data_IF_387497562284
#
_entry.id   IF_387497562284
#
_cell.length_a   1.000
_cell.length_b   1.000
_cell.length_c   1.000
_cell.angle_alpha   90.00
_cell.angle_beta   90.00
_cell.angle_gamma   90.00
#
_symmetry.space_group_name_H-M   'P 1'
#
loop_
_entity.id
_entity.type
_entity.pdbx_description
1 polymer ?
#
# COMPACT_ATOMS: atom_id res chain seq x y z
N UNK A 1 -6.62 19.87 -20.58
CA UNK A 1 -8.31 19.95 -20.56
C UNK A 1 -8.48 18.66 -20.10
N UNK A 2 -8.24 17.16 -21.25
CA UNK A 2 -8.54 16.21 -20.82
C UNK A 2 -8.35 15.24 -19.68
N UNK A 3 -7.10 15.84 -19.41
CA UNK A 3 -5.77 15.26 -17.99
C UNK A 3 -7.31 15.66 -16.77
N UNK A 4 -7.16 16.81 -16.46
CA UNK A 4 -8.05 17.92 -15.77
C UNK A 4 -9.24 17.43 -15.62
N UNK A 5 -10.19 16.93 -16.92
CA UNK A 5 -11.16 16.49 -16.68
C UNK A 5 -11.19 15.12 -16.15
N UNK A 6 -10.00 13.91 -16.26
CA UNK A 6 -9.83 12.70 -15.88
C UNK A 6 -9.50 12.55 -14.29
N UNK A 7 -9.04 14.02 -13.62
CA UNK A 7 -8.95 13.48 -12.55
C UNK A 7 -10.30 14.43 -11.70
N UNK A 8 -10.62 14.89 -12.22
CA UNK A 8 -11.87 14.99 -11.73
C UNK A 8 -13.64 14.06 -11.94
N UNK A 9 -13.07 13.25 -12.81
CA UNK A 9 -13.92 12.34 -12.77
C UNK A 9 -13.44 11.41 -11.62
N UNK A 10 -12.02 11.09 -11.63
CA UNK A 10 -11.60 9.84 -10.75
C UNK A 10 -12.37 10.34 -9.20
N UNK A 11 -11.91 11.69 -8.52
CA UNK A 11 -12.20 12.25 -7.34
C UNK A 11 -13.93 11.92 -7.30
N UNK A 12 -14.65 11.97 -7.99
CA UNK A 12 -16.20 11.68 -8.52
C UNK A 12 -16.31 10.08 -8.10
N UNK A 13 -15.39 9.35 -8.49
CA UNK A 13 -15.44 7.85 -9.18
C UNK A 13 -16.22 7.78 -10.27
N UNK A 14 -16.72 8.41 -11.35
CA UNK A 14 -17.13 8.30 -12.17
C UNK A 14 -15.99 7.76 -13.22
N UNK A 15 -16.15 6.53 -12.70
CA UNK A 15 -15.19 5.49 -13.47
C UNK A 15 -14.83 5.42 -15.24
N UNK A 16 -16.24 5.63 -15.81
CA UNK A 16 -16.61 5.29 -17.26
C UNK A 16 -15.73 6.90 -17.30
N UNK A 17 -16.35 7.94 -17.30
CA UNK A 17 -15.53 9.16 -17.98
C UNK A 17 -14.44 9.33 -17.23
N UNK A 18 -14.03 9.18 -16.64
CA UNK A 18 -12.07 9.00 -15.96
C UNK A 18 -11.25 8.51 -17.27
N UNK A 19 -11.97 6.67 -17.66
CA UNK A 19 -11.54 6.09 -18.65
C UNK A 19 -11.39 6.47 -20.12
N UNK A 20 -12.47 7.22 -20.40
CA UNK A 20 -12.34 8.04 -21.79
C UNK A 20 -11.57 9.57 -21.77
N UNK A 21 -11.49 9.63 -20.77
CA UNK A 21 -11.08 11.44 -20.47
C UNK A 21 -9.78 10.90 -20.76
N UNK A 22 -9.12 10.23 -20.09
CA UNK A 22 -7.64 9.28 -19.96
C UNK A 22 -7.41 8.87 -21.16
N UNK A 23 -8.12 7.86 -21.68
CA UNK A 23 -7.86 7.37 -23.14
C UNK A 23 -7.43 8.74 -24.04
N UNK A 24 -8.37 10.17 -24.36
CA UNK A 24 -7.94 10.86 -25.04
C UNK A 24 -6.85 11.64 -24.75
N UNK A 25 -6.67 11.45 -23.27
CA UNK A 25 -5.79 12.43 -22.66
C UNK A 25 -3.97 11.54 -23.54
N UNK A 26 -4.32 10.32 -23.30
CA UNK A 26 -3.23 9.29 -23.63
C UNK A 26 -2.94 9.49 -25.21
N UNK A 27 -4.21 9.64 -26.05
CA UNK A 27 -3.89 9.62 -27.40
C UNK A 27 -3.07 11.03 -27.96
N UNK A 28 -3.20 12.35 -27.04
CA UNK A 28 -2.30 13.30 -26.84
C UNK A 28 -0.70 13.41 -26.81
N UNK A 29 -1.08 12.60 -25.79
CA UNK A 29 0.37 12.35 -24.80
C UNK A 29 0.53 11.22 -24.36
N UNK A 30 1.38 10.58 -25.04
CA UNK A 30 1.23 8.63 -25.37
C UNK A 30 2.10 8.66 -24.07
N UNK A 31 3.24 9.27 -24.02
CA UNK A 31 4.12 9.01 -22.49
C UNK A 31 3.67 9.69 -21.53
N UNK A 32 2.62 9.94 -21.09
CA UNK A 32 2.37 10.33 -19.77
C UNK A 32 1.88 9.49 -18.80
N UNK A 33 3.08 8.89 -18.40
CA UNK A 33 3.16 7.40 -17.02
C UNK A 33 1.59 7.22 -16.29
N UNK A 34 1.78 8.81 -15.55
CA UNK A 34 0.31 9.16 -14.63
C UNK A 34 -0.76 9.07 -14.81
N UNK A 35 -1.26 9.19 -16.90
CA UNK A 35 -1.96 8.79 -17.23
C UNK A 35 -2.51 7.24 -17.02
N UNK A 36 -1.34 6.44 -17.58
CA UNK A 36 -1.43 5.20 -17.61
C UNK A 36 -1.96 4.65 -16.00
N UNK A 37 -1.26 5.10 -15.09
CA UNK A 37 -1.59 4.59 -13.84
C UNK A 37 -3.22 4.96 -13.29
N UNK A 38 -3.42 6.37 -13.02
CA UNK A 38 -4.60 6.75 -13.50
C UNK A 38 -6.16 5.56 -14.22
N UNK A 39 -5.45 5.73 -15.41
CA UNK A 39 -6.59 4.64 -16.04
C UNK A 39 -6.73 2.85 -15.86
N UNK A 40 -5.25 2.75 -15.58
CA UNK A 40 -5.25 1.75 -14.80
C UNK A 40 -6.33 1.35 -13.50
N UNK A 41 -6.66 2.52 -12.86
CA UNK A 41 -7.09 2.73 -11.43
C UNK A 41 -8.81 2.62 -11.76
N UNK A 42 -8.95 3.48 -12.86
CA UNK A 42 -10.23 3.77 -13.72
C UNK A 42 -10.93 2.11 -13.99
N UNK A 43 -9.95 1.40 -15.07
CA UNK A 43 -10.11 0.18 -15.96
C UNK A 43 -10.47 -0.76 -14.28
N UNK A 44 -9.95 -0.86 -13.23
CA UNK A 44 -10.17 -1.73 -12.01
C UNK A 44 -11.25 -1.69 -11.66
N UNK A 45 -12.27 -0.47 -11.24
CA UNK A 45 -13.42 -0.26 -11.05
C UNK A 45 -13.96 -0.72 -11.95
N UNK A 46 -14.08 -0.40 -12.76
CA UNK A 46 -14.46 -0.95 -14.26
C UNK A 46 -14.41 -2.36 -14.31
N UNK A 47 -13.99 -3.21 -13.97
CA UNK A 47 -13.66 -4.49 -14.00
C UNK A 47 -12.83 -4.74 -14.97
N UNK A 48 -12.55 -4.35 -16.04
CA UNK A 48 -11.16 -4.35 -16.98
C UNK A 48 -10.05 -4.37 -16.44
N UNK A 49 -9.90 -5.80 -15.84
CA UNK A 49 -8.89 -6.13 -15.41
C UNK A 49 -7.49 -6.13 -16.31
N UNK A 50 -7.76 -6.47 -17.68
CA UNK A 50 -7.01 -7.22 -18.47
C UNK A 50 -6.07 -5.39 -19.24
N UNK A 51 -6.88 -4.46 -19.49
CA UNK A 51 -6.47 -3.26 -19.72
C UNK A 51 -5.92 -2.59 -18.53
N UNK A 52 -6.00 -2.74 -17.12
CA UNK A 52 -5.60 -2.09 -16.21
C UNK A 52 -4.11 -2.30 -16.28
N UNK A 53 -4.06 -4.01 -16.77
CA UNK A 53 -2.54 -4.72 -16.31
C UNK A 53 -1.51 -3.87 -17.38
N UNK A 54 -2.35 -3.58 -18.77
CA UNK A 54 -1.47 -3.16 -20.20
C UNK A 54 -1.28 -1.72 -19.73
N UNK A 55 -2.17 -1.27 -18.68
CA UNK A 55 -1.45 -0.01 -18.55
C UNK A 55 -0.51 0.38 -17.27
N UNK A 56 -0.41 -0.69 -16.86
CA UNK A 56 0.45 -0.91 -15.56
C UNK A 56 1.73 -1.21 -16.23
N UNK A 57 1.56 -2.07 -17.50
CA UNK A 57 2.85 -2.01 -17.97
C UNK A 57 3.64 -1.52 -18.78
N UNK A 58 2.68 -0.50 -19.65
CA UNK A 58 2.86 0.78 -20.20
C UNK A 58 3.46 1.77 -19.66
N UNK A 59 2.85 2.52 -18.06
CA UNK A 59 3.48 2.47 -16.94
C UNK A 59 4.92 2.70 -16.86
N UNK A 60 5.53 1.41 -17.01
CA UNK A 60 6.69 0.65 -16.24
C UNK A 60 7.87 0.80 -17.38
N UNK A 61 7.57 0.86 -18.80
CA UNK A 61 7.48 0.61 -19.50
C UNK A 61 8.53 2.27 -19.82
N UNK A 62 7.77 3.01 -19.62
CA UNK A 62 8.18 3.87 -19.99
C UNK A 62 8.90 4.96 -18.38
N UNK A 63 8.68 4.32 -17.44
CA UNK A 63 9.56 4.61 -16.52
C UNK A 63 9.68 3.68 -15.74
N UNK A 64 10.64 2.67 -15.80
CA UNK A 64 10.98 1.68 -14.98
C UNK A 64 11.33 1.65 -13.75
N UNK A 65 11.59 3.00 -13.38
CA UNK A 65 11.75 2.93 -11.52
C UNK A 65 10.16 3.97 -10.83
N UNK A 66 8.89 3.72 -11.52
CA UNK A 66 7.87 4.01 -10.88
C UNK A 66 7.18 3.28 -10.15
N UNK A 67 7.74 3.89 -8.81
CA UNK A 67 7.41 2.73 -7.74
C UNK A 67 5.38 2.83 -7.37
N UNK A 68 4.97 3.36 -7.98
CA UNK A 68 3.52 3.14 -7.53
C UNK A 68 2.95 2.22 -8.92
N UNK A 69 3.35 2.36 -10.15
CA UNK A 69 3.09 1.31 -11.43
C UNK A 69 3.59 0.10 -10.69
N UNK A 70 4.66 -0.36 -10.16
CA UNK A 70 5.21 -1.77 -9.57
C UNK A 70 4.01 -2.21 -8.37
N UNK A 71 4.27 -1.23 -7.45
CA UNK A 71 3.51 -1.53 -6.55
C UNK A 71 1.92 -1.73 -6.93
N UNK A 72 0.81 -1.12 -7.93
CA UNK A 72 -0.37 -1.52 -8.03
C UNK A 72 -0.38 -2.70 -8.80
N UNK A 73 0.69 -2.70 -9.99
CA UNK A 73 0.78 -3.80 -10.49
C UNK A 73 1.13 -5.52 -9.64
N UNK A 74 1.96 -5.41 -8.95
CA UNK A 74 2.12 -6.27 -7.63
C UNK A 74 0.56 -6.66 -6.70
N UNK A 75 -0.01 -5.68 -6.49
CA UNK A 75 -1.20 -5.76 -5.77
C UNK A 75 -2.00 -6.40 -6.91
N UNK A 76 -2.45 -6.24 -7.88
CA UNK A 76 -3.47 -6.81 -9.00
C UNK A 76 -2.88 -8.37 -8.89
N UNK A 77 -1.41 -8.44 -9.73
CA UNK A 77 -1.01 -9.60 -9.77
C UNK A 77 -1.35 -10.87 -8.74
N UNK A 78 -1.77 -10.07 -6.97
CA UNK A 78 -1.48 -10.72 -6.11
C UNK A 78 -3.47 -11.49 -6.72
N UNK A 79 -4.24 -10.26 -6.46
CA UNK A 79 -5.74 -10.40 -7.13
C UNK A 79 -5.93 -11.75 -8.18
N UNK A 80 -5.24 -11.52 -9.63
CA UNK A 80 -4.94 -12.70 -10.20
C UNK A 80 -4.71 -14.12 -10.33
N UNK A 81 -4.16 -13.94 -9.29
CA UNK A 81 -3.00 -15.31 -8.68
C UNK A 81 -2.03 -15.62 -8.66
N UNK A 82 -1.55 -14.34 -9.50
CA UNK A 82 -0.25 -14.71 -9.92
C UNK A 82 0.91 -14.07 -9.08
N UNK A 83 1.07 -14.99 -7.74
CA UNK A 83 1.82 -14.64 -7.09
C UNK A 83 3.52 -14.43 -7.29
N UNK A 84 4.18 -15.34 -8.50
CA UNK A 84 5.32 -15.10 -8.61
C UNK A 84 5.85 -14.36 -9.19
N UNK A 85 4.99 -13.42 -9.84
CA UNK A 85 5.43 -12.14 -10.43
C UNK A 85 4.50 -11.01 -9.61
N UNK A 86 3.73 -11.37 -9.07
CA UNK A 86 3.70 -10.26 -7.60
C UNK A 86 5.37 -10.11 -6.77
N UNK A 87 5.77 -11.18 -6.54
CA UNK A 87 6.67 -11.34 -5.93
C UNK A 87 7.89 -10.27 -6.47
N UNK A 88 7.47 -10.16 -7.62
CA UNK A 88 8.85 -10.04 -8.72
C UNK A 88 9.04 -7.97 -8.43
N UNK A 89 7.68 -7.76 -8.57
CA UNK A 89 6.94 -6.26 -7.90
C UNK A 89 7.11 -6.02 -6.76
N UNK A 90 7.15 -6.53 -5.81
CA UNK A 90 7.48 -6.22 -4.23
C UNK A 90 8.59 -6.32 -4.08
N UNK A 91 9.76 -7.23 -4.50
CA UNK A 91 11.19 -7.21 -4.55
C UNK A 91 11.82 -5.59 -5.30
N UNK A 92 11.28 -5.22 -6.52
CA UNK A 92 11.66 -3.85 -6.94
C UNK A 92 11.11 -3.02 -5.70
N UNK A 93 9.88 -2.78 -5.12
CA UNK A 93 9.69 -1.56 -4.22
C UNK A 93 10.61 -1.80 -3.19
N UNK A 94 10.88 -3.03 -2.09
CA UNK A 94 12.19 -3.62 -1.04
C UNK A 94 13.80 -2.82 -1.48
N UNK A 95 13.76 -2.98 -2.97
CA UNK A 95 15.02 -2.57 -3.48
C UNK A 95 15.25 -1.30 -3.36
N UNK A 96 13.82 -0.26 -3.61
CA UNK A 96 14.15 1.02 -3.88
C UNK A 96 14.05 1.18 -2.25
N UNK A 97 12.95 0.91 -1.58
CA UNK A 97 12.49 1.03 -0.23
C UNK A 97 12.56 -0.15 0.70
N UNK A 98 14.05 -0.27 1.28
CA UNK A 98 14.21 -1.75 2.23
C UNK A 98 13.25 -1.36 3.51
N UNK A 99 12.73 -0.11 4.26
CA UNK A 99 12.05 -0.30 5.05
C UNK A 99 10.36 -0.11 4.81
N UNK A 100 9.86 -0.34 4.03
CA UNK A 100 8.62 -0.51 3.06
C UNK A 100 7.78 -1.51 3.85
N UNK A 101 7.70 -1.38 4.55
CA UNK A 101 7.03 -2.67 5.88
C UNK A 101 5.90 -3.50 4.90
N UNK A 102 4.83 -2.74 4.25
CA UNK A 102 3.35 -2.89 3.36
C UNK A 102 4.37 -3.71 2.13
N UNK A 103 5.24 -3.36 1.53
CA UNK A 103 5.60 -4.40 0.58
C UNK A 103 6.47 -5.99 1.32
N UNK A 104 7.26 -5.52 2.08
CA UNK A 104 7.94 -7.24 2.98
C UNK A 104 6.79 -7.95 3.42
N UNK A 105 5.82 -6.99 4.33
CA UNK A 105 4.75 -8.19 4.71
C UNK A 105 3.89 -8.47 3.29
N UNK A 106 3.75 -7.76 2.29
CA UNK A 106 3.22 -8.87 0.68
C UNK A 106 3.40 -9.58 0.30
N UNK A 107 5.24 -9.25 0.04
CA UNK A 107 5.95 -10.04 -0.03
C UNK A 107 6.08 -11.36 0.74
N UNK A 108 5.77 -11.14 2.23
CA UNK A 108 5.84 -12.55 3.48
C UNK A 108 4.58 -13.22 3.21
N UNK A 109 3.54 -12.84 2.47
CA UNK A 109 1.87 -13.27 2.94
C UNK A 109 2.36 -14.23 0.97
N UNK A 110 2.99 -14.05 0.54
CA UNK A 110 2.75 -14.41 -0.91
C UNK A 110 4.01 -15.67 -0.61
N UNK A 111 4.73 -15.72 -0.29
CA UNK A 111 6.30 -16.39 0.40
C UNK A 111 5.54 -17.39 0.78
N UNK A 112 4.58 -17.35 2.08
CA UNK A 112 3.97 -18.13 2.44
C UNK A 112 3.00 -19.09 1.65
N UNK A 113 2.28 -18.45 0.87
CA UNK A 113 1.32 -18.75 0.25
C UNK A 113 1.75 -19.80 -0.93
N UNK A 114 2.83 -19.25 -1.39
CA UNK A 114 3.78 -20.20 -2.03
C UNK A 114 4.68 -21.10 -1.58
N UNK A 115 4.87 -21.40 -0.33
CA UNK A 115 5.22 -21.88 0.00
C UNK A 115 6.59 -22.42 0.70
N UNK A 116 7.48 -20.96 0.31
CA UNK A 116 8.64 -20.86 0.86
C UNK A 116 8.27 -19.87 2.13
N UNK A 117 8.40 -20.90 2.71
CA UNK A 117 8.25 -20.64 4.26
C UNK A 117 9.93 -19.67 4.97
N UNK A 118 10.55 -20.03 4.70
CA UNK A 118 12.28 -19.95 5.05
C UNK A 118 12.02 -18.31 4.21
N UNK A 119 11.81 -17.85 3.53
CA UNK A 119 11.39 -16.39 2.90
C UNK A 119 10.06 -15.77 3.65
N UNK A 120 8.96 -16.50 3.55
CA UNK A 120 7.73 -15.66 4.81
C UNK A 120 9.01 -15.10 5.88
N UNK A 121 9.38 -16.47 6.58
CA UNK A 121 9.98 -15.96 7.82
C UNK A 121 10.84 -14.98 7.65
N UNK A 122 11.95 -14.53 7.29
CA UNK A 122 12.59 -13.48 7.11
C UNK A 122 12.02 -12.73 6.86
N UNK A 123 11.16 -12.50 5.99
CA UNK A 123 10.05 -10.96 6.14
C UNK A 123 8.93 -10.84 6.95
N UNK A 124 8.30 -11.45 7.60
CA UNK A 124 7.72 -11.82 8.70
C UNK A 124 8.71 -10.85 10.22
N UNK A 125 9.84 -11.18 9.87
CA UNK A 125 11.02 -11.13 11.15
C UNK A 125 10.97 -9.90 11.15
N UNK A 126 11.44 -9.43 9.61
CA UNK A 126 11.20 -7.81 9.49
C UNK A 126 10.57 -7.12 9.82
N UNK A 127 9.17 -7.22 9.65
CA UNK A 127 8.03 -6.45 9.79
C UNK A 127 8.14 -6.37 11.21
N UNK A 128 7.84 -7.61 12.17
CA UNK A 128 8.17 -7.99 13.34
C UNK A 128 8.71 -7.03 14.34
N UNK A 129 10.25 -6.86 13.68
CA UNK A 129 11.43 -6.07 14.06
C UNK A 129 10.87 -4.66 14.34
N UNK A 130 10.79 -3.93 13.16
CA UNK A 130 9.91 -2.38 13.18
C UNK A 130 8.54 -2.61 14.10
N UNK A 131 7.78 -3.38 13.94
CA UNK A 131 6.36 -3.45 14.26
C UNK A 131 6.34 -4.24 15.47
N UNK A 132 7.18 -4.55 16.90
CA UNK A 132 6.91 -5.49 18.10
C UNK A 132 5.55 -6.03 18.07
N UNK A 133 4.51 -5.06 17.86
CA UNK A 133 3.22 -5.28 18.46
C UNK A 133 2.09 -5.94 17.11
N UNK A 134 3.12 -6.31 16.17
CA UNK A 134 2.07 -6.83 14.33
C UNK A 134 2.08 -8.19 14.54
N UNK A 135 0.60 -8.30 15.62
CA UNK A 135 0.10 -9.83 15.86
C UNK A 135 -0.03 -10.55 14.65
N UNK A 136 -0.95 -9.79 13.81
CA UNK A 136 -1.20 -10.43 12.37
C UNK A 136 0.50 -11.06 11.79
N UNK A 137 1.48 -10.64 11.87
CA UNK A 137 3.04 -11.10 11.59
C UNK A 137 3.60 -11.95 12.35
N UNK A 138 3.26 -11.75 13.59
CA UNK A 138 3.66 -12.60 14.46
C UNK A 138 3.13 -14.40 14.14
N UNK A 139 1.42 -14.51 14.21
CA UNK A 139 0.76 -15.12 13.76
C UNK A 139 1.28 -15.96 12.69
N UNK A 140 1.12 -15.39 11.45
CA UNK A 140 1.64 -15.64 10.17
C UNK A 140 2.94 -16.63 10.50
N UNK A 141 3.86 -15.76 11.48
CA UNK A 141 5.47 -16.47 11.49
C UNK A 141 5.02 -17.70 12.04
N UNK A 142 4.60 -17.86 13.53
CA UNK A 142 4.26 -18.87 13.67
C UNK A 142 3.73 -19.84 12.79
N UNK A 143 2.65 -19.87 11.98
CA UNK A 143 1.92 -20.98 11.26
C UNK A 143 3.40 -21.41 10.23
N UNK A 144 3.69 -20.40 9.76
CA UNK A 144 5.24 -21.09 9.30
C UNK A 144 5.96 -22.14 9.82
N UNK A 145 6.63 -21.72 11.43
CA UNK A 145 7.39 -22.49 11.90
C UNK A 145 6.50 -23.58 12.13
N UNK A 146 5.69 -23.72 12.60
CA UNK A 146 4.63 -25.03 12.85
C UNK A 146 4.57 -25.93 11.41
N UNK A 147 4.68 -25.02 10.48
CA UNK A 147 5.09 -26.60 8.93
C UNK A 147 6.54 -26.38 8.64
N UNK A 148 7.43 -26.11 9.39
CA UNK A 148 8.71 -26.12 9.05
C UNK A 148 9.31 -27.16 9.96
N UNK A 149 8.27 -27.32 11.34
CA UNK A 149 8.38 -28.37 12.20
C UNK A 149 9.12 -27.91 13.74
N UNK A 150 9.73 -26.31 13.48
CA UNK A 150 10.12 -25.54 14.55
C UNK A 150 9.14 -24.87 15.72
N UNK A 151 8.68 -25.88 16.62
CA UNK A 151 7.82 -26.26 17.44
C UNK A 151 7.84 -24.82 18.63
N UNK A 152 8.72 -24.82 18.98
CA UNK A 152 9.81 -23.93 20.11
C UNK A 152 9.69 -22.76 19.37
N UNK A 153 9.74 -22.59 18.48
CA UNK A 153 9.90 -20.77 17.72
C UNK A 153 8.64 -20.64 17.82
N UNK A 154 7.37 -21.28 17.02
CA UNK A 154 6.15 -20.94 16.77
C UNK A 154 5.05 -20.83 18.48
N UNK A 155 5.68 -21.49 19.33
CA UNK A 155 5.07 -21.60 20.50
C UNK A 155 5.63 -19.64 21.20
N UNK A 156 7.10 -19.89 21.27
CA UNK A 156 7.59 -18.12 21.74
C UNK A 156 6.46 -16.73 20.84
N UNK A 157 6.41 -17.28 19.60
CA UNK A 157 5.16 -16.11 19.00
C UNK A 157 3.73 -16.06 19.32
N UNK A 158 3.30 -17.34 19.94
CA UNK A 158 2.24 -17.50 19.96
C UNK A 158 2.04 -17.11 21.62
N UNK A 159 2.95 -17.47 22.85
CA UNK A 159 2.66 -16.84 23.75
C UNK A 159 3.28 -15.33 24.04
N UNK A 160 3.91 -14.34 23.11
CA UNK A 160 3.41 -13.30 22.62
C UNK A 160 2.35 -12.79 22.56
N UNK A 161 1.84 -13.19 21.87
CA UNK A 161 0.34 -12.84 21.39
C UNK A 161 -0.45 -12.94 22.78
N UNK A 162 -0.59 -14.47 23.20
CA UNK A 162 -1.27 -14.27 24.49
C UNK A 162 -0.86 -13.27 25.76
N UNK A 163 0.06 -13.16 25.88
CA UNK A 163 0.35 -12.83 26.74
C UNK A 163 -0.01 -10.91 26.36
N UNK A 164 -0.19 -10.70 25.63
CA UNK A 164 -0.48 -9.33 25.04
C UNK A 164 -2.49 -8.91 24.82
N UNK A 165 -2.67 -10.53 24.98
CA UNK A 165 -4.41 -10.34 24.79
C UNK A 165 -4.47 -10.34 26.68
N UNK A 166 -4.09 -11.50 26.89
CA UNK A 166 -3.73 -11.34 28.34
C UNK A 166 -3.83 -9.98 29.19
N UNK A 167 -3.01 -9.28 29.19
CA UNK A 167 -2.60 -7.90 29.73
C UNK A 167 -3.69 -6.88 29.33
N UNK A 168 -3.93 -6.64 28.01
CA UNK A 168 -4.87 -6.27 27.13
C UNK A 168 -6.84 -6.52 28.14
N UNK A 169 -7.09 -7.70 28.74
CA UNK A 169 -8.02 -8.07 29.47
C UNK A 169 -7.84 -7.66 30.66
N UNK A 170 -6.60 -7.59 31.64
CA UNK A 170 -6.43 -7.15 32.59
C UNK A 170 -6.22 -5.61 33.06
N UNK A 171 -6.49 -4.86 31.57
CA UNK A 171 -6.45 -3.18 31.93
C UNK A 171 -5.09 -3.16 32.10
N UNK A 172 -4.09 -3.90 31.50
CA UNK A 172 -2.42 -3.94 32.01
C UNK A 172 -2.03 -2.88 30.80
N UNK A 173 -1.25 -1.69 31.27
CA UNK A 173 -1.08 -0.72 29.80
C UNK A 173 0.16 -1.31 29.62
N UNK A 174 1.08 -1.45 28.41
CA UNK A 174 2.57 -1.38 28.19
C UNK A 174 3.45 -0.10 28.82
N UNK A 175 4.08 -0.46 29.86
CA UNK A 175 4.55 1.05 29.88
C UNK A 175 5.79 1.17 29.07
N UNK A 176 5.70 2.56 28.33
CA UNK A 176 6.12 2.70 27.01
C UNK A 176 7.17 4.14 27.50
N UNK A 177 8.70 3.79 26.96
CA UNK A 177 9.02 5.31 27.68
C UNK A 177 8.77 6.20 26.54
N UNK A 178 9.07 7.55 26.75
CA UNK A 178 8.59 8.79 25.67
C UNK A 178 9.57 8.74 24.29
N UNK A 179 10.79 8.13 24.47
CA UNK A 179 11.04 7.70 23.56
C UNK A 179 10.19 6.56 22.35
N UNK A 180 10.19 5.67 23.05
CA UNK A 180 9.19 4.64 22.20
C UNK A 180 7.85 5.05 22.07
N UNK A 181 7.32 5.46 22.52
CA UNK A 181 6.09 6.32 22.36
C UNK A 181 5.60 7.37 21.24
N UNK A 182 6.93 8.56 21.03
CA UNK A 182 7.32 9.07 19.97
C UNK A 182 7.96 8.43 18.81
N UNK A 183 8.57 7.15 18.61
CA UNK A 183 8.91 6.33 17.46
C UNK A 183 7.43 5.44 17.29
N UNK A 184 6.80 5.07 18.09
CA UNK A 184 5.33 4.06 17.99
C UNK A 184 4.81 5.13 16.98
N UNK A 185 4.31 6.64 17.54
CA UNK A 185 3.69 7.41 17.09
C UNK A 185 4.17 8.26 15.67
N UNK A 186 5.40 7.92 15.14
CA UNK A 186 5.95 8.70 14.12
C UNK A 186 6.20 7.27 12.74
N UNK A 187 5.70 5.66 13.50
CA UNK A 187 5.45 4.59 12.43
C UNK A 187 4.03 4.52 12.27
N UNK A 188 2.96 4.93 13.22
CA UNK A 188 1.91 5.10 12.86
C UNK A 188 0.66 6.32 11.69
N UNK A 189 1.91 6.93 11.75
CA UNK A 189 1.46 8.04 11.05
C UNK A 189 1.96 7.59 9.67
N UNK A 190 2.33 6.70 9.19
CA UNK A 190 3.02 6.00 7.61
C UNK A 190 1.58 5.50 7.17
N UNK A 191 1.15 6.58 6.33
CA UNK A 191 -0.40 6.40 5.90
C UNK A 191 -0.58 5.01 4.77
N UNK A 192 -1.26 4.24 5.03
CA UNK A 192 -0.66 2.90 4.31
C UNK A 192 -1.41 3.06 3.19
N UNK A 193 -2.74 4.38 2.90
CA UNK A 193 -3.12 4.67 1.82
C UNK A 193 -1.68 5.69 0.52
N UNK A 194 -0.99 6.13 0.91
CA UNK A 194 -0.02 7.01 0.67
C UNK A 194 0.22 6.22 -1.26
N UNK A 195 -0.02 4.60 -1.34
CA UNK A 195 0.40 4.13 -2.54
C UNK A 195 -0.76 3.85 -3.37
N UNK A 196 -2.17 4.07 -2.50
CA UNK A 196 -3.36 3.91 -3.20
C UNK A 196 -3.89 5.17 -4.02
N UNK A 197 -2.80 6.23 -3.53
CA UNK A 197 -3.55 7.08 -4.04
C UNK A 197 -3.33 7.67 -6.11
N UNK A 198 -4.57 8.91 -6.38
CA UNK A 198 -4.69 9.20 -7.59
C UNK A 198 -3.03 10.20 -8.01
N UNK A 199 -2.70 9.63 -8.73
CA UNK A 199 -1.33 10.38 -9.43
C UNK A 199 -1.55 11.80 -9.97
N UNK A 200 -1.41 12.93 -9.79
CA UNK A 200 -1.46 14.12 -9.99
C UNK A 200 -0.24 14.31 -10.94
N UNK A 201 -0.15 14.77 -11.97
CA UNK A 201 1.00 15.23 -13.11
C UNK A 201 1.55 16.78 -11.95
N UNK A 202 2.77 16.87 -11.31
CA UNK A 202 3.47 18.36 -11.02
C UNK A 202 3.38 19.15 -12.40
N UNK A 203 2.16 19.58 -12.37
CA UNK A 203 2.10 20.65 -12.98
C UNK A 203 3.49 21.98 -12.76
N UNK A 204 4.05 22.40 -13.59
CA UNK A 204 5.49 23.56 -13.23
C UNK A 204 4.71 23.95 -12.41
N UNK A 205 5.21 24.25 -11.02
CA UNK A 205 4.96 25.12 -9.61
C UNK A 205 4.99 26.21 -10.39
N UNK A 206 3.65 27.21 -11.00
CA UNK A 206 4.01 28.72 -10.41
C UNK A 206 3.96 28.86 -9.03
N UNK A 207 5.25 29.07 -8.98
CA UNK A 207 5.48 29.71 -7.03
C UNK A 207 4.80 30.99 -7.27
N UNK A 208 3.31 30.43 -6.91
CA UNK A 208 2.59 32.00 -6.32
C UNK A 208 2.95 31.86 -4.54
N UNK A 209 4.46 32.48 -4.34
CA UNK A 209 4.49 32.36 -3.03
C UNK A 209 3.24 33.59 -2.02
N UNK A 210 2.37 32.83 -1.94
CA UNK A 210 1.69 32.76 -1.01
C UNK A 210 2.14 33.14 0.47
N UNK A 211 2.80 34.47 1.20
CA UNK A 211 3.05 34.75 2.36
C UNK A 211 1.74 34.60 3.29
N UNK A 212 1.21 33.99 3.70
CA UNK A 212 0.23 33.97 4.42
C UNK A 212 0.09 32.71 5.35
N UNK A 213 -0.06 33.08 6.85
CA UNK A 213 -0.20 31.97 7.90
C UNK A 213 -1.25 30.77 7.62
N UNK A 214 -2.00 31.07 6.81
CA UNK A 214 -3.04 29.99 6.45
C UNK A 214 -2.49 28.54 5.29
N UNK A 215 -1.06 28.89 4.83
CA UNK A 215 -0.56 27.69 3.89
C UNK A 215 -0.49 26.26 4.42
N UNK A 216 -0.40 26.08 5.68
CA UNK A 216 -0.43 24.89 5.99
C UNK A 216 -1.75 23.96 6.25
N UNK A 217 -3.07 24.71 6.88
CA UNK A 217 -4.13 24.37 6.82
C UNK A 217 -4.92 24.12 5.13
N UNK A 218 -4.67 24.90 4.55
CA UNK A 218 -5.75 25.18 2.94
C UNK A 218 -4.89 24.21 2.58
N UNK A 219 -3.91 24.00 2.03
CA UNK A 219 -2.87 22.94 1.19
C UNK A 219 -3.64 21.46 2.07
N UNK A 220 -3.20 21.00 3.67
CA UNK A 220 -3.71 19.69 4.11
C UNK A 220 -4.95 19.68 3.70
N UNK A 221 -6.14 20.24 3.52
CA UNK A 221 -7.56 20.22 3.33
C UNK A 221 -7.55 19.80 1.28
N UNK A 222 -6.79 20.20 0.82
CA UNK A 222 -7.10 20.07 -0.67
C UNK A 222 -6.40 19.08 -0.89
N UNK A 223 -5.00 18.52 -0.42
CA UNK A 223 -4.91 17.27 -0.30
C UNK A 223 -5.35 16.06 -0.12
N UNK A 224 -6.37 15.88 1.37
CA UNK A 224 -6.62 15.08 1.84
C UNK A 224 -8.39 14.90 1.44
N UNK A 225 -8.58 16.11 0.12
CA UNK A 225 -9.68 15.78 -0.26
C UNK A 225 -9.25 15.51 -2.00
N UNK A 226 -8.18 15.30 -2.50
CA UNK A 226 -7.74 15.59 -3.68
C UNK A 226 -7.13 13.68 -3.97
N UNK A 227 -6.90 13.35 -2.62
CA UNK A 227 -6.74 11.68 -2.74
C UNK A 227 -7.41 10.24 -2.30
N UNK A 228 -8.16 9.74 -3.02
CA UNK A 228 -8.87 8.56 -2.93
C UNK A 228 -8.45 7.41 -2.94
N UNK A 229 -8.30 6.70 -1.59
CA UNK A 229 -7.70 5.05 -2.44
C UNK A 229 -7.62 4.57 -2.94
N UNK A 230 -6.73 4.26 -3.82
CA UNK A 230 -7.32 3.04 -4.62
C UNK A 230 -7.12 1.98 -4.75
N UNK A 231 -7.01 0.90 -3.22
CA UNK A 231 -6.97 -0.19 -3.01
C UNK A 231 -7.19 -0.09 -1.81
N UNK A 232 -8.35 -0.90 -1.17
CA UNK A 232 -8.10 -1.62 -0.12
C UNK A 232 -7.29 -2.86 -0.11
N UNK A 233 -6.02 -3.44 0.55
CA UNK A 233 -5.35 -3.83 0.28
C UNK A 233 -6.28 -4.89 1.47
N UNK A 234 -6.91 -6.02 1.31
CA UNK A 234 -7.82 -6.97 2.12
C UNK A 234 -7.07 -7.65 2.87
N UNK A 235 -6.03 -7.45 2.79
CA UNK A 235 -5.37 -9.07 3.90
C UNK A 235 -5.21 -8.03 4.90
N UNK A 236 -5.80 -7.22 5.52
CA UNK A 236 -5.67 -6.23 7.17
C UNK A 236 -6.86 -6.60 7.48
N UNK A 237 -6.92 -7.80 8.07
CA UNK A 237 -8.26 -8.02 8.81
C UNK A 237 -8.61 -6.79 10.13
N UNK A 238 -7.76 -5.99 10.38
CA UNK A 238 -8.15 -4.88 11.20
C UNK A 238 -8.50 -3.50 10.06
N UNK A 239 -7.97 -3.56 8.75
CA UNK A 239 -8.13 -2.01 8.20
C UNK A 239 -9.87 -2.62 7.71
N UNK A 240 -10.83 -3.51 7.30
CA UNK A 240 -12.38 -3.54 6.98
C UNK A 240 -12.97 -2.95 8.55
N UNK A 241 -12.42 -2.95 9.68
CA UNK A 241 -12.90 -2.75 11.01
C UNK A 241 -12.94 -0.43 11.20
N UNK A 242 -12.33 0.08 9.96
CA UNK A 242 -11.65 1.48 10.43
C UNK A 242 -12.77 1.98 9.47
N UNK A 243 -13.45 1.23 8.19
CA UNK A 243 -14.43 2.00 7.48
C UNK A 243 -15.70 2.32 7.51
N UNK A 244 -15.82 1.79 8.98
CA UNK A 244 -17.16 1.83 9.35
C UNK A 244 -17.61 2.78 10.55
N UNK A 245 -16.93 4.01 10.75
CA UNK A 245 -16.90 4.86 11.83
C UNK A 245 -16.44 5.85 10.95
N UNK A 246 -17.27 6.81 10.50
CA UNK A 246 -17.18 8.12 10.07
C UNK A 246 -18.03 8.64 9.26
#
# INVERSE_FOLDING_TARGET
AWTTRAYMALARKEWKTADEALTKSLHFKPNNVNSYINRALARINLNNLRGAMSDYDNAIDLDPNNFLAHYNRGLMRVQLGDDNRAITDFDFIIKMEPQNFMAIFNRALLHDKTGNLRAAIRDYTTVINQFPNFWTGLSNRASCYRRLGMTAKAEMDEFRIFKAQMNKHLGIQPRWSAKTKKEVRKRSEIDPNKFASIVVDDEPKYEHEYKSEYRGKVQNRMVEAAYLPMYHVTYFPSASQISSTG
#
